data_IF_471432566246
#
_entry.id   IF_471432566246
#
_cell.length_a   1.000
_cell.length_b   1.000
_cell.length_c   1.000
_cell.angle_alpha   90.00
_cell.angle_beta   90.00
_cell.angle_gamma   90.00
#
_symmetry.space_group_name_H-M   'P 1'
#
loop_
_entity.id
_entity.type
_entity.pdbx_description
1 polymer ?
#
# COMPACT_ATOMS: atom_id res chain seq x y z
N UNK A 1 -49.51 -7.91 -36.66
CA UNK A 1 -48.68 -7.50 -35.46
C UNK A 1 -47.62 -6.41 -36.67
N UNK A 2 -48.40 -5.03 -36.29
CA UNK A 2 -47.61 -4.01 -36.72
C UNK A 2 -46.51 -3.30 -36.50
N UNK A 3 -45.54 -3.44 -36.55
CA UNK A 3 -44.54 -2.66 -35.83
C UNK A 3 -44.58 -1.47 -35.71
N UNK A 4 -44.21 -0.71 -34.36
CA UNK A 4 -44.55 0.84 -34.55
C UNK A 4 -43.03 1.18 -35.35
N UNK A 5 -43.25 2.44 -35.89
CA UNK A 5 -41.98 3.27 -36.28
C UNK A 5 -41.12 3.60 -35.32
N UNK A 6 -41.29 4.34 -34.75
CA UNK A 6 -40.84 4.79 -33.83
C UNK A 6 -39.92 3.85 -32.74
N UNK A 7 -39.87 2.38 -32.79
CA UNK A 7 -39.15 1.53 -31.78
C UNK A 7 -38.06 1.19 -33.14
N UNK A 8 -38.43 1.08 -34.39
CA UNK A 8 -37.42 0.93 -35.26
C UNK A 8 -36.02 1.86 -35.38
N UNK A 9 -36.55 3.26 -34.94
CA UNK A 9 -35.24 4.65 -34.91
C UNK A 9 -34.91 3.94 -33.68
N UNK A 10 -35.33 3.41 -32.60
CA UNK A 10 -34.23 4.03 -31.28
C UNK A 10 -33.34 2.50 -31.50
N UNK A 11 -33.46 1.64 -32.26
CA UNK A 11 -32.64 0.38 -32.32
C UNK A 11 -31.32 0.78 -32.78
N UNK A 12 -31.81 1.69 -34.31
CA UNK A 12 -30.93 2.23 -34.99
C UNK A 12 -29.81 2.65 -34.87
N UNK A 13 -30.18 3.83 -33.34
CA UNK A 13 -29.54 5.10 -32.84
C UNK A 13 -28.75 4.05 -31.73
N UNK A 14 -29.13 3.12 -31.14
CA UNK A 14 -27.90 2.16 -30.10
C UNK A 14 -27.41 1.72 -30.80
N UNK A 15 -26.91 1.18 -31.93
CA UNK A 15 -26.08 0.41 -33.33
C UNK A 15 -25.13 1.35 -33.15
N UNK A 16 -24.89 2.61 -33.32
CA UNK A 16 -24.52 3.53 -33.87
C UNK A 16 -23.40 4.32 -32.73
N UNK A 17 -23.89 3.76 -31.58
CA UNK A 17 -22.89 4.67 -30.39
C UNK A 17 -21.74 3.28 -30.07
N UNK A 18 -21.55 2.52 -30.33
CA UNK A 18 -21.21 1.06 -29.81
C UNK A 18 -19.57 0.71 -30.81
N UNK A 19 -19.53 1.75 -32.23
CA UNK A 19 -18.51 1.26 -33.31
C UNK A 19 -17.35 1.97 -32.81
N UNK A 20 -17.31 2.37 -31.49
CA UNK A 20 -15.62 3.39 -31.41
C UNK A 20 -14.88 3.08 -30.87
N UNK A 21 -14.88 1.77 -30.86
CA UNK A 21 -13.42 0.77 -29.63
C UNK A 21 -13.21 0.06 -30.96
N UNK A 22 -12.19 0.96 -32.23
CA UNK A 22 -11.21 0.03 -33.15
C UNK A 22 -9.77 0.57 -32.88
N UNK A 23 -9.11 0.08 -32.18
CA UNK A 23 -7.31 0.54 -31.88
C UNK A 23 -6.80 0.13 -33.15
N UNK A 24 -6.62 1.32 -33.96
CA UNK A 24 -5.92 1.00 -35.07
C UNK A 24 -4.58 1.19 -34.62
N UNK A 25 -3.86 -0.43 -35.34
CA UNK A 25 -2.49 -0.29 -34.99
C UNK A 25 -1.74 1.20 -35.49
N UNK A 26 -0.67 2.05 -34.62
CA UNK A 26 -0.30 3.12 -35.13
C UNK A 26 1.34 2.21 -35.56
N UNK A 27 1.32 2.06 -36.82
CA UNK A 27 2.62 2.05 -37.73
C UNK A 27 3.42 3.31 -37.00
N UNK A 28 4.25 3.11 -36.06
CA UNK A 28 5.20 4.03 -35.93
C UNK A 28 6.44 3.99 -36.73
N UNK A 29 6.91 4.96 -37.84
CA UNK A 29 8.23 5.38 -38.56
C UNK A 29 9.37 4.69 -37.37
N UNK A 30 10.07 3.74 -37.92
CA UNK A 30 11.46 3.13 -37.33
C UNK A 30 11.82 4.63 -37.22
N UNK A 31 12.73 4.80 -35.84
CA UNK A 31 13.18 6.13 -35.75
C UNK A 31 15.03 5.68 -36.33
N UNK A 32 15.35 6.68 -36.90
CA UNK A 32 17.22 6.31 -37.37
C UNK A 32 17.63 5.63 -36.25
N UNK A 33 18.68 4.17 -36.09
CA UNK A 33 19.52 4.09 -35.54
C UNK A 33 20.24 5.63 -34.84
N UNK A 34 20.46 5.89 -33.43
CA UNK A 34 20.70 6.73 -32.63
C UNK A 34 22.18 6.44 -32.99
N UNK A 35 23.19 7.58 -33.10
CA UNK A 35 24.56 7.90 -33.50
C UNK A 35 24.83 7.39 -32.23
N UNK A 36 26.47 6.78 -32.45
CA UNK A 36 27.44 5.77 -31.68
C UNK A 36 27.78 6.83 -30.51
N UNK A 37 27.11 6.68 -29.79
CA UNK A 37 26.97 7.75 -28.39
C UNK A 37 28.70 6.93 -27.74
N UNK A 38 29.82 7.22 -28.23
CA UNK A 38 31.18 7.68 -26.97
C UNK A 38 30.49 7.67 -25.26
N UNK A 39 29.94 6.61 -24.66
CA UNK A 39 29.89 6.26 -23.15
C UNK A 39 31.79 6.89 -22.92
N UNK A 40 31.50 8.28 -22.61
CA UNK A 40 32.86 8.58 -21.74
C UNK A 40 32.69 7.63 -20.32
N UNK A 41 33.65 7.02 -19.75
CA UNK A 41 33.63 6.69 -18.65
C UNK A 41 33.84 7.80 -17.72
N UNK A 42 32.50 7.90 -17.17
CA UNK A 42 32.68 9.21 -16.14
C UNK A 42 32.28 8.72 -15.02
N UNK A 43 33.69 8.81 -13.98
CA UNK A 43 33.75 8.09 -12.79
C UNK A 43 32.78 8.98 -12.24
N UNK A 44 31.82 7.72 -11.20
CA UNK A 44 30.79 8.29 -10.08
C UNK A 44 31.58 8.11 -9.40
N UNK A 45 30.99 9.68 -8.44
CA UNK A 45 31.86 9.98 -7.41
C UNK A 45 31.29 8.58 -6.42
N UNK A 46 31.58 7.99 -5.52
CA UNK A 46 31.08 7.43 -4.20
C UNK A 46 30.29 7.92 -3.66
N UNK A 47 29.07 7.26 -3.97
CA UNK A 47 27.85 8.14 -3.57
C UNK A 47 27.76 7.16 -1.77
N UNK A 48 28.32 6.72 -1.47
CA UNK A 48 28.00 5.59 -0.26
C UNK A 48 28.42 6.68 1.10
N UNK A 49 26.59 7.29 1.92
CA UNK A 49 27.13 7.89 2.77
C UNK A 49 28.01 7.10 4.08
N UNK A 50 28.81 7.98 5.12
CA UNK A 50 29.28 7.52 5.76
C UNK A 50 28.43 6.46 6.57
N UNK A 51 28.65 5.43 7.16
CA UNK A 51 28.38 4.43 8.04
C UNK A 51 27.39 5.36 9.00
N UNK A 52 26.33 5.31 9.67
CA UNK A 52 25.38 5.44 10.72
C UNK A 52 26.18 4.77 11.75
N UNK A 53 26.71 6.61 12.99
CA UNK A 53 27.47 6.22 13.91
C UNK A 53 26.59 5.33 15.09
N UNK A 54 27.33 3.99 15.86
CA UNK A 54 27.04 3.18 16.00
C UNK A 54 26.35 3.36 17.64
N UNK A 55 25.16 3.60 17.22
CA UNK A 55 23.60 3.77 18.78
C UNK A 55 23.98 3.06 19.81
N UNK A 56 24.75 3.24 20.60
CA UNK A 56 25.28 2.57 21.63
C UNK A 56 23.56 2.09 22.80
N UNK A 57 23.41 0.88 22.93
CA UNK A 57 22.54 0.47 23.49
C UNK A 57 21.27 0.24 22.58
N UNK A 58 20.18 -0.26 24.11
CA UNK A 58 18.65 -0.71 23.51
C UNK A 58 17.97 0.93 23.40
N UNK A 59 17.14 1.38 22.43
CA UNK A 59 15.93 2.45 21.76
C UNK A 59 14.83 1.88 22.53
N UNK A 60 14.67 3.14 23.31
CA UNK A 60 13.64 3.09 23.88
C UNK A 60 12.24 3.33 23.00
N UNK A 61 11.04 2.07 22.65
CA UNK A 61 10.35 3.03 21.47
C UNK A 61 9.09 3.96 22.13
N UNK A 62 8.89 4.75 21.19
CA UNK A 62 7.62 5.69 21.33
C UNK A 62 6.59 4.97 21.33
N UNK A 63 5.46 4.78 22.62
CA UNK A 63 4.59 4.71 22.70
C UNK A 63 3.29 5.43 22.32
N UNK A 64 2.68 5.15 21.40
CA UNK A 64 1.55 6.04 20.44
C UNK A 64 0.42 5.61 21.70
N UNK A 65 -0.45 6.60 22.04
CA UNK A 65 -1.50 6.86 23.14
C UNK A 65 -2.72 7.52 22.53
N UNK A 66 -4.33 7.09 23.03
CA UNK A 66 -5.01 7.73 21.85
C UNK A 66 -6.42 6.84 22.09
N UNK A 67 -7.68 7.42 21.78
CA UNK A 67 -8.95 6.86 21.41
C UNK A 67 -8.90 5.68 20.69
N UNK A 68 -9.76 5.10 20.74
CA UNK A 68 -9.73 3.66 19.92
C UNK A 68 -8.37 2.78 19.81
N UNK A 69 -7.18 2.92 20.46
CA UNK A 69 -5.91 2.02 20.49
C UNK A 69 -6.10 0.99 21.36
N UNK A 70 -6.98 0.82 21.84
CA UNK A 70 -6.90 -0.11 23.12
C UNK A 70 -7.09 -1.78 22.42
N UNK A 71 -6.53 -2.48 23.04
CA UNK A 71 -6.36 -4.00 22.37
C UNK A 71 -5.47 -3.72 21.18
N UNK A 72 -5.10 -2.41 20.67
CA UNK A 72 -4.11 -2.75 19.29
C UNK A 72 -2.62 -2.81 20.08
N UNK A 73 -2.71 -1.07 21.00
CA UNK A 73 -1.31 -0.75 21.30
C UNK A 73 -0.72 -1.88 22.44
N UNK A 74 0.45 -2.18 22.42
CA UNK A 74 0.95 -3.20 23.40
C UNK A 74 0.26 -4.38 23.24
N UNK A 75 -0.62 -4.87 21.68
CA UNK A 75 -0.80 -6.46 21.83
C UNK A 75 0.76 -6.73 20.81
N UNK A 76 0.91 -8.20 21.36
CA UNK A 76 2.11 -9.15 20.56
C UNK A 76 1.29 -9.24 19.05
N UNK A 77 1.75 -10.03 17.79
CA UNK A 77 1.64 -10.15 16.41
C UNK A 77 0.61 -11.30 16.28
N UNK A 78 0.49 -12.38 17.31
CA UNK A 78 -0.88 -13.04 17.59
C UNK A 78 -2.03 -12.39 18.06
N UNK A 79 -2.40 -11.73 18.79
CA UNK A 79 -3.38 -11.18 19.25
C UNK A 79 -3.86 -10.20 17.79
N UNK A 80 -3.09 -9.65 17.07
CA UNK A 80 -3.52 -8.81 16.04
C UNK A 80 -3.75 -9.59 14.67
N UNK A 81 -3.06 -10.52 14.59
CA UNK A 81 -3.40 -11.89 13.54
C UNK A 81 -5.00 -12.71 14.09
N UNK A 82 -5.17 -12.62 15.13
CA UNK A 82 -6.49 -13.23 15.71
C UNK A 82 -7.50 -12.45 15.26
N UNK A 83 -7.45 -11.05 15.51
CA UNK A 83 -8.27 -9.82 15.05
C UNK A 83 -8.33 -9.65 13.65
N UNK A 84 -7.48 -9.35 13.05
CA UNK A 84 -7.18 -8.58 11.53
C UNK A 84 -7.29 -9.87 10.63
N UNK A 85 -6.74 -10.82 11.04
CA UNK A 85 -6.44 -12.20 10.10
C UNK A 85 -4.71 -12.10 9.61
N UNK A 86 -4.45 -12.99 8.14
CA UNK A 86 -2.86 -12.90 7.74
C UNK A 86 -3.03 -11.23 7.07
N UNK A 87 -1.61 -10.61 8.15
CA UNK A 87 -1.06 -9.49 6.94
C UNK A 87 -1.15 -9.50 5.59
N UNK A 88 -0.79 -8.56 4.56
CA UNK A 88 -0.30 -8.77 3.47
C UNK A 88 1.09 -8.64 3.50
N UNK A 89 1.80 -7.58 4.26
CA UNK A 89 3.11 -7.86 4.81
C UNK A 89 3.48 -7.90 6.35
N UNK A 90 4.60 -9.16 6.47
CA UNK A 90 4.83 -9.12 8.16
C UNK A 90 6.59 -9.16 7.28
N UNK A 91 6.90 -7.82 8.01
CA UNK A 91 8.14 -8.12 8.11
C UNK A 91 9.34 -7.55 8.83
N UNK A 92 10.39 -8.48 9.44
CA UNK A 92 10.48 -7.94 10.07
C UNK A 92 12.12 -7.08 9.74
N UNK A 93 12.59 -5.85 10.51
CA UNK A 93 13.45 -5.05 10.58
C UNK A 93 14.12 -4.70 11.64
N UNK A 94 15.56 -5.28 11.80
CA UNK A 94 15.93 -5.26 13.11
C UNK A 94 15.47 -6.08 14.15
N UNK A 95 15.31 -5.59 15.25
CA UNK A 95 14.28 -6.05 16.21
C UNK A 95 12.99 -5.31 16.36
N UNK A 96 12.57 -4.41 15.29
CA UNK A 96 11.23 -4.64 14.49
C UNK A 96 10.51 -5.52 13.75
N UNK A 97 9.31 -5.63 14.11
CA UNK A 97 8.32 -6.16 13.25
C UNK A 97 7.06 -5.21 12.25
N UNK A 98 7.13 -5.23 10.96
CA UNK A 98 5.96 -4.15 10.09
C UNK A 98 4.43 -5.32 9.79
N UNK A 99 3.61 -4.98 10.03
CA UNK A 99 2.65 -5.50 9.81
C UNK A 99 1.43 -4.81 8.85
N UNK A 100 1.44 -5.14 7.80
CA UNK A 100 0.33 -4.20 7.07
C UNK A 100 -0.76 -5.19 6.59
N UNK A 101 -2.08 -4.38 6.90
CA UNK A 101 -3.16 -5.10 6.25
C UNK A 101 -3.90 -4.05 5.23
N UNK A 102 -4.50 -4.88 4.32
CA UNK A 102 -4.99 -3.55 3.11
C UNK A 102 -6.62 -4.17 2.90
N UNK A 103 -7.56 -3.28 2.78
CA UNK A 103 -8.93 -3.03 2.21
C UNK A 103 -9.26 -2.33 1.25
N UNK A 104 -10.25 -2.04 0.90
CA UNK A 104 -10.80 -1.21 -0.17
C UNK A 104 -11.21 0.35 0.30
N UNK A 105 -11.12 0.38 1.95
CA UNK A 105 -10.93 1.91 2.81
C UNK A 105 -9.71 2.34 3.22
N UNK A 106 -8.79 0.98 3.59
CA UNK A 106 -7.45 1.83 3.87
C UNK A 106 -6.34 0.97 3.41
N UNK A 107 -5.15 1.29 3.76
CA UNK A 107 -3.79 0.58 4.19
C UNK A 107 -3.78 0.71 5.24
N UNK A 108 -3.67 -0.20 6.46
CA UNK A 108 -3.33 0.08 8.25
C UNK A 108 -1.69 -0.69 8.71
N UNK A 109 -0.54 -0.46 8.84
CA UNK A 109 0.60 -0.43 9.56
C UNK A 109 0.43 -0.73 10.33
N UNK A 110 1.12 -1.36 11.05
CA UNK A 110 1.45 -1.78 12.98
C UNK A 110 2.53 -1.76 12.93
N UNK A 111 3.58 -1.17 13.69
CA UNK A 111 5.30 -1.40 13.87
C UNK A 111 5.03 -1.74 15.52
N UNK A 112 5.13 -3.22 15.41
CA UNK A 112 5.86 -3.59 16.65
C UNK A 112 7.41 -3.93 17.18
N UNK A 113 7.56 -3.68 18.27
CA UNK A 113 9.16 -2.94 18.96
C UNK A 113 9.21 -3.78 20.33
N UNK A 114 10.27 -4.39 20.27
CA UNK A 114 10.06 -4.61 22.33
C UNK A 114 10.28 -3.80 23.27
N UNK A 115 10.02 -3.94 24.13
CA UNK A 115 10.07 -2.93 25.27
C UNK A 115 10.83 -2.86 26.52
N UNK A 116 12.25 -4.45 26.52
CA UNK A 116 12.85 -4.68 26.95
C UNK A 116 13.85 -5.55 25.61
N UNK A 117 15.31 -5.48 25.70
CA UNK A 117 16.06 -6.21 25.30
C UNK A 117 15.42 -7.62 25.05
N UNK A 118 15.52 -8.28 23.59
CA UNK A 118 15.17 -9.55 23.39
C UNK A 118 13.87 -9.62 24.17
N UNK A 119 12.70 -8.86 24.26
CA UNK A 119 11.67 -9.09 24.48
C UNK A 119 10.61 -9.53 23.69
N UNK A 120 9.41 -9.83 23.39
CA UNK A 120 8.71 -10.46 22.34
C UNK A 120 8.45 -8.64 21.80
N UNK A 121 8.13 -8.38 20.45
CA UNK A 121 7.36 -7.17 20.28
C UNK A 121 5.96 -6.89 20.29
N UNK A 122 5.69 -5.63 20.23
CA UNK A 122 4.46 -5.24 20.70
C UNK A 122 4.30 -4.39 20.06
N UNK A 123 2.75 -4.00 19.50
CA UNK A 123 2.84 -2.43 18.97
C UNK A 123 2.42 -1.20 19.61
N UNK A 124 3.79 -0.68 19.16
CA UNK A 124 3.42 0.46 19.98
C UNK A 124 3.19 1.93 18.78
N UNK A 125 3.01 1.48 17.04
CA UNK A 125 2.58 2.78 16.45
C UNK A 125 2.05 2.15 15.78
N UNK A 126 0.76 2.69 15.28
CA UNK A 126 -0.23 2.21 13.95
C UNK A 126 -0.13 3.47 12.93
N UNK A 127 -0.38 3.55 11.50
CA UNK A 127 -0.67 4.07 10.63
C UNK A 127 -1.84 3.89 9.70
N UNK A 128 -2.43 4.36 9.52
CA UNK A 128 -3.57 4.53 8.77
C UNK A 128 -3.44 5.40 7.47
N UNK A 129 -3.49 5.01 6.19
CA UNK A 129 -3.18 5.07 4.93
C UNK A 129 -4.46 5.33 3.66
N UNK A 130 -4.95 5.39 2.91
CA UNK A 130 -6.16 5.43 1.61
C UNK A 130 -5.07 4.86 1.16
N UNK A 131 -5.41 3.93 0.33
CA UNK A 131 -5.32 2.71 -0.27
C UNK A 131 -4.99 3.26 -1.98
N UNK A 132 -5.43 4.47 -2.29
CA UNK A 132 -5.05 5.41 -3.46
C UNK A 132 -4.03 6.32 -3.58
N UNK A 133 -4.03 6.98 -3.00
CA UNK A 133 -2.89 8.05 -2.48
C UNK A 133 -2.09 8.02 -1.44
N UNK A 134 -1.79 7.43 -0.45
CA UNK A 134 -1.06 6.91 0.70
C UNK A 134 -1.60 8.15 1.72
N UNK A 135 -2.37 9.28 1.92
CA UNK A 135 -2.83 9.88 2.47
C UNK A 135 -3.33 9.45 3.96
N UNK A 136 -3.11 9.88 4.81
CA UNK A 136 -3.52 9.85 6.29
C UNK A 136 -4.92 9.58 6.42
N UNK A 137 -5.56 8.89 6.93
CA UNK A 137 -7.08 8.60 7.01
C UNK A 137 -6.98 8.04 8.46
N UNK A 138 -8.58 8.30 9.27
CA UNK A 138 -8.52 8.29 10.70
C UNK A 138 -8.04 6.72 10.92
N UNK A 139 -7.66 6.43 11.83
CA UNK A 139 -6.86 5.13 12.55
C UNK A 139 -8.10 4.28 12.88
N UNK A 140 -9.40 4.93 13.56
CA UNK A 140 -9.85 4.11 14.23
C UNK A 140 -11.16 3.58 13.49
N UNK A 141 -11.44 4.21 12.69
CA UNK A 141 -12.35 3.57 10.69
C UNK A 141 -11.63 2.26 10.21
N UNK A 142 -10.23 3.22 9.80
CA UNK A 142 -9.80 2.15 9.20
C UNK A 142 -9.31 0.61 10.31
N UNK A 143 -9.08 0.62 11.58
CA UNK A 143 -9.06 -0.49 12.35
C UNK A 143 -10.50 -1.30 12.74
N UNK A 144 -11.85 -0.23 12.10
CA UNK A 144 -12.75 -0.81 12.30
C UNK A 144 -13.29 -1.80 10.80
N UNK A 145 -13.10 -1.08 9.44
CA UNK A 145 -13.09 -1.24 8.44
C UNK A 145 -12.49 -2.85 7.97
N UNK A 146 -11.01 -2.97 8.83
CA UNK A 146 -10.45 -4.07 8.96
C UNK A 146 -10.31 -5.10 9.70
N UNK A 147 -10.53 -5.03 11.12
CA UNK A 147 -11.18 -5.69 11.81
C UNK A 147 -11.98 -6.90 11.33
N UNK A 148 -11.92 -8.21 11.47
CA UNK A 148 -13.05 -9.64 11.45
C UNK A 148 -13.99 -9.48 12.23
N UNK A 149 -15.08 -9.57 11.57
CA UNK A 149 -16.45 -10.10 12.22
C UNK A 149 -15.91 -11.05 12.96
N UNK A 150 -17.11 -10.40 14.88
CA UNK A 150 -16.46 -11.27 15.75
C UNK A 150 -17.90 -12.74 15.54
N UNK A 151 -17.06 -13.84 15.36
CA UNK A 151 -17.91 -15.10 15.15
C UNK A 151 -18.59 -15.33 15.81
#
# INVERSE_FOLDING_TARGET
>A
MRLNPSTTLATLALATLLSACAATPRVYPQAPPPPPRTVQPGVVPPTAPPPPAPVAGFRQPQIMEGPGLAGIIREPAGTLLARFGQPRLDTPEGDMRRLQWRGEACVLDMYLYPLAPGAEPVATWVEARRSSDGQAVDRLACIQALSRPGR
#
